data_IF_061069412368
#
_entry.id   IF_061069412368
#
_cell.length_a   1.000
_cell.length_b   1.000
_cell.length_c   1.000
_cell.angle_alpha   90.00
_cell.angle_beta   90.00
_cell.angle_gamma   90.00
#
_symmetry.space_group_name_H-M   'P 1'
#
loop_
_entity.id
_entity.type
_entity.pdbx_description
1 polymer ?
#
# COMPACT_ATOMS: atom_id res chain seq x y z
N UNK A 1 -2.98 1.22 -6.54
CA UNK A 1 -2.60 1.38 -4.96
C UNK A 1 -2.57 -0.02 -4.50
N UNK A 2 -3.75 -0.18 -3.84
CA UNK A 2 -3.87 -1.33 -3.23
C UNK A 2 -3.58 -3.27 -3.54
N UNK A 3 -3.31 -3.02 -4.84
CA UNK A 3 -2.26 -4.48 -5.44
C UNK A 3 -0.70 -4.31 -5.05
N UNK A 4 -0.14 -2.98 -5.10
CA UNK A 4 1.45 -2.53 -4.44
C UNK A 4 1.68 -2.77 -3.20
N UNK A 5 0.37 -2.08 -2.29
CA UNK A 5 0.38 -2.21 -0.79
C UNK A 5 0.44 -4.01 -0.31
N UNK A 6 -0.53 -4.37 -1.18
CA UNK A 6 -0.85 -5.70 -0.75
C UNK A 6 0.35 -6.62 -0.92
N UNK A 7 0.93 -6.46 -2.33
CA UNK A 7 2.72 -7.27 -2.57
C UNK A 7 3.90 -6.69 -1.81
N UNK A 8 3.76 -5.79 -1.92
CA UNK A 8 4.80 -5.03 -0.69
C UNK A 8 4.66 -4.82 0.39
N UNK A 9 3.88 -4.36 1.53
CA UNK A 9 3.21 -4.52 2.65
C UNK A 9 3.39 -6.20 2.94
N UNK A 10 2.66 -7.09 2.04
CA UNK A 10 2.67 -8.41 2.47
C UNK A 10 3.89 -9.05 2.46
N UNK A 11 4.65 -8.99 1.53
CA UNK A 11 5.98 -9.48 1.54
C UNK A 11 6.95 -9.10 2.65
N UNK A 12 6.98 -8.08 3.05
CA UNK A 12 7.38 -7.23 4.24
C UNK A 12 7.12 -7.93 5.65
N UNK A 13 5.92 -8.22 5.64
CA UNK A 13 5.15 -8.44 7.00
C UNK A 13 5.83 -9.79 6.99
N UNK A 14 5.56 -10.54 5.72
CA UNK A 14 5.83 -11.97 5.77
C UNK A 14 7.12 -12.77 5.95
N UNK A 15 7.61 -12.11 5.63
CA UNK A 15 9.19 -12.23 5.21
C UNK A 15 10.16 -11.85 6.64
N UNK A 16 9.98 -10.70 7.22
CA UNK A 16 10.68 -9.69 8.08
C UNK A 16 11.90 -9.64 7.63
N UNK A 17 12.54 -9.50 8.66
CA UNK A 17 14.05 -9.22 8.39
C UNK A 17 14.91 -8.07 7.71
N UNK A 18 15.49 -8.00 7.01
CA UNK A 18 16.08 -7.30 6.26
C UNK A 18 15.55 -6.49 5.14
N UNK A 19 14.51 -7.57 4.81
CA UNK A 19 13.39 -7.35 3.19
C UNK A 19 12.56 -6.15 4.01
N UNK A 20 12.03 -6.24 5.23
CA UNK A 20 10.93 -5.68 6.24
C UNK A 20 11.55 -4.36 5.82
N UNK A 21 12.89 -3.91 6.58
CA UNK A 21 13.46 -2.98 6.86
C UNK A 21 13.99 -2.19 5.43
N UNK A 22 14.69 -2.47 4.70
CA UNK A 22 14.34 -2.06 3.15
C UNK A 22 13.48 -1.26 2.88
N UNK A 23 12.43 -2.36 2.73
CA UNK A 23 11.24 -1.95 2.14
C UNK A 23 10.86 -0.80 2.86
N UNK A 24 10.23 -1.08 4.50
CA UNK A 24 9.77 0.06 5.13
C UNK A 24 10.57 1.14 5.65
N UNK A 25 12.35 1.50 4.87
CA UNK A 25 12.54 2.54 4.67
C UNK A 25 12.47 3.14 3.55
N UNK A 26 12.13 2.87 2.58
CA UNK A 26 11.90 3.12 1.16
C UNK A 26 10.12 3.75 1.33
N UNK A 27 9.49 3.20 1.90
CA UNK A 27 8.34 3.71 2.17
C UNK A 27 7.87 4.78 3.22
N UNK A 28 8.81 4.98 3.98
CA UNK A 28 9.56 5.66 5.11
C UNK A 28 9.60 7.30 4.31
N UNK A 29 10.82 7.13 3.10
CA UNK A 29 11.14 7.95 2.58
C UNK A 29 9.95 8.97 1.75
N UNK A 30 9.04 8.10 1.34
CA UNK A 30 7.92 8.40 0.70
C UNK A 30 7.13 9.25 1.72
N UNK A 31 6.94 8.73 2.80
CA UNK A 31 6.01 9.47 3.63
C UNK A 31 6.39 10.67 4.54
N UNK A 32 7.45 11.08 4.09
CA UNK A 32 8.20 11.96 4.33
C UNK A 32 7.88 13.33 4.11
N UNK A 33 7.62 13.22 2.96
CA UNK A 33 7.14 14.47 2.25
C UNK A 33 5.30 14.01 2.40
N UNK A 34 4.97 15.44 2.31
CA UNK A 34 3.48 16.07 2.10
C UNK A 34 2.79 14.98 0.95
N UNK A 35 1.84 14.07 0.83
CA UNK A 35 1.12 13.67 0.23
C UNK A 35 1.19 14.96 -1.65
N UNK A 36 0.62 15.82 -1.15
CA UNK A 36 0.40 16.76 -2.11
C UNK A 36 2.10 17.28 -2.40
N UNK A 37 2.69 17.40 -2.07
CA UNK A 37 3.60 17.99 -2.46
C UNK A 37 4.65 16.46 -3.66
N UNK A 38 4.38 15.60 -3.02
CA UNK A 38 4.71 14.50 -3.71
C UNK A 38 3.93 14.20 -5.44
N UNK A 39 2.43 14.43 -5.24
CA UNK A 39 1.76 14.24 -5.74
C UNK A 39 2.25 15.00 -7.02
N UNK A 40 2.46 16.64 -6.75
CA UNK A 40 2.91 17.92 -7.44
C UNK A 40 4.01 17.73 -8.54
N UNK A 41 5.38 16.55 -7.85
CA UNK A 41 6.39 16.52 -8.15
C UNK A 41 6.19 15.34 -9.08
N UNK A 42 5.23 14.47 -9.02
CA UNK A 42 5.15 13.60 -9.88
C UNK A 42 3.90 13.87 -11.17
N UNK A 43 3.65 14.90 -10.77
CA UNK A 43 2.68 15.41 -11.88
C UNK A 43 3.70 16.15 -13.16
N UNK A 44 4.80 17.46 -12.22
CA UNK A 44 5.51 17.61 -12.76
C UNK A 44 6.71 16.75 -13.83
N UNK A 45 6.62 15.77 -13.34
CA UNK A 45 7.78 14.37 -14.31
C UNK A 45 6.89 13.84 -15.47
N UNK A 46 5.59 14.04 -15.25
CA UNK A 46 4.84 12.79 -15.94
C UNK A 46 4.27 13.43 -16.75
N UNK A 47 4.11 15.29 -16.32
CA UNK A 47 3.07 15.81 -17.58
C UNK A 47 1.86 16.17 -16.72
N UNK A 48 1.12 17.42 -17.67
CA UNK A 48 -0.47 17.44 -17.11
C UNK A 48 -1.57 16.32 -17.56
N UNK A 49 -2.24 16.61 -16.98
CA UNK A 49 -3.61 15.67 -17.72
C UNK A 49 -3.99 14.94 -16.34
N UNK A 50 -5.56 14.46 -16.57
CA UNK A 50 -6.20 13.99 -15.57
C UNK A 50 -5.31 12.66 -15.45
N UNK A 51 -4.90 12.06 -16.32
CA UNK A 51 -4.69 10.71 -16.11
C UNK A 51 -3.39 10.56 -15.42
N UNK A 52 -2.40 11.65 -16.02
CA UNK A 52 -1.17 11.70 -14.92
C UNK A 52 -1.14 11.85 -13.78
N UNK A 53 -2.14 13.14 -13.19
CA UNK A 53 -2.56 13.31 -12.10
C UNK A 53 -3.23 12.20 -11.04
N UNK A 54 -4.13 11.68 -11.68
CA UNK A 54 -4.93 9.92 -11.09
C UNK A 54 -3.73 9.40 -10.73
N UNK A 55 -2.68 8.88 -11.42
CA UNK A 55 -1.43 8.08 -11.65
C UNK A 55 -0.33 8.72 -10.40
N UNK A 56 -0.44 9.84 -10.29
CA UNK A 56 0.71 10.79 -9.48
C UNK A 56 0.45 10.43 -8.19
N UNK A 57 -1.21 10.99 -7.68
CA UNK A 57 -1.75 10.91 -6.68
C UNK A 57 -1.92 9.50 -6.13
N UNK A 58 -2.21 8.20 -7.31
CA UNK A 58 -1.82 6.72 -6.78
C UNK A 58 -0.71 6.42 -6.12
N UNK A 59 0.53 6.74 -7.19
CA UNK A 59 1.92 6.43 -6.94
C UNK A 59 2.20 7.42 -5.65
N UNK A 60 1.63 8.09 -5.02
CA UNK A 60 2.06 9.04 -4.08
C UNK A 60 1.93 8.11 -2.97
N UNK A 61 0.61 7.25 -2.50
CA UNK A 61 -0.33 6.93 -1.51
C UNK A 61 0.02 5.25 -1.33
N UNK A 62 0.93 4.87 -2.16
CA UNK A 62 1.33 3.25 -2.07
C UNK A 62 2.34 2.88 -0.99
N UNK A 63 2.56 3.59 -0.62
CA UNK A 63 3.52 3.50 1.02
C UNK A 63 2.88 3.18 2.06
N UNK A 64 1.97 4.21 2.23
CA UNK A 64 0.56 4.19 3.07
C UNK A 64 -0.19 2.95 3.42
N UNK A 65 -0.47 2.57 2.20
CA UNK A 65 -1.32 0.99 1.92
C UNK A 65 -0.24 -0.04 1.87
N UNK A 66 1.25 0.27 1.99
CA UNK A 66 1.80 -1.21 2.13
C UNK A 66 2.21 -0.74 3.53
N UNK A 67 2.34 0.06 4.42
CA UNK A 67 2.79 0.19 6.05
C UNK A 67 1.30 -0.72 6.28
N UNK A 68 0.22 -0.41 6.02
CA UNK A 68 -1.20 -1.19 6.77
C UNK A 68 -1.20 -2.19 6.61
N UNK A 69 -1.29 -2.93 5.25
CA UNK A 69 -0.86 -4.31 4.88
C UNK A 69 -0.22 -4.62 5.98
N UNK A 70 1.99 -4.16 5.90
CA UNK A 70 2.52 -5.12 6.82
C UNK A 70 2.11 -5.22 8.35
N UNK A 71 1.32 -3.86 9.00
CA UNK A 71 0.97 -3.98 10.06
C UNK A 71 -0.37 -5.56 10.30
N UNK A 72 -1.16 -5.61 9.55
CA UNK A 72 -1.79 -6.28 9.73
C UNK A 72 -1.68 -7.81 9.56
N UNK A 73 -0.65 -8.54 8.22
CA UNK A 73 0.32 -9.23 8.33
C UNK A 73 1.13 -9.98 9.46
N UNK A 74 1.32 -8.84 10.13
CA UNK A 74 2.65 -9.39 11.76
C UNK A 74 1.62 -9.70 12.20
N UNK A 75 0.43 -8.77 12.57
CA UNK A 75 -0.97 -9.20 13.51
C UNK A 75 -1.36 -10.80 12.81
N UNK A 76 -1.51 -10.98 11.94
CA UNK A 76 -2.32 -12.01 11.29
C UNK A 76 -1.15 -13.64 11.33
N UNK A 77 -0.26 -13.01 10.91
CA UNK A 77 0.98 -14.17 11.02
C UNK A 77 1.06 -15.15 12.29
N UNK A 78 0.98 -13.99 13.54
CA UNK A 78 0.84 -14.81 15.08
C UNK A 78 -0.41 -15.78 15.26
N UNK A 79 -1.55 -15.70 14.11
CA UNK A 79 -2.88 -16.74 15.06
C UNK A 79 -2.59 -17.78 14.79
N UNK A 80 -3.29 -18.70 15.84
CA UNK A 80 -3.31 -20.18 15.31
C UNK A 80 -3.26 -21.38 14.40
N UNK A 81 -4.25 -20.31 13.17
CA UNK A 81 -4.64 -21.12 12.05
C UNK A 81 -3.39 -20.88 11.24
N UNK A 82 -2.33 -19.69 11.35
CA UNK A 82 -1.30 -19.59 10.43
C UNK A 82 -0.48 -20.63 11.07
N UNK A 83 -0.21 -20.54 12.25
CA UNK A 83 0.48 -21.87 12.69
C UNK A 83 0.39 -23.10 12.85
N UNK A 84 -0.40 -23.49 12.61
CA UNK A 84 -0.68 -25.27 12.36
C UNK A 84 -0.94 -24.89 11.11
N UNK A 85 -1.19 -24.42 10.11
CA UNK A 85 -0.61 -24.28 8.54
C UNK A 85 1.15 -24.23 8.13
N UNK A 86 1.85 -23.37 8.99
CA UNK A 86 3.75 -23.64 8.94
C UNK A 86 3.38 -25.12 9.71
N UNK A 87 2.64 -25.44 10.59
CA UNK A 87 3.46 -27.20 11.35
C UNK A 87 2.76 -27.85 9.98
N UNK A 88 2.18 -27.96 8.95
CA UNK A 88 1.60 -28.92 8.11
C UNK A 88 2.35 -28.52 7.31
N UNK A 89 3.40 -28.24 7.33
CA UNK A 89 4.34 -27.95 5.90
C UNK A 89 4.15 -27.06 4.96
N UNK A 90 3.43 -26.35 5.29
CA UNK A 90 2.60 -24.51 4.66
C UNK A 90 4.28 -23.89 4.06
N UNK A 91 4.64 -23.81 3.11
CA UNK A 91 5.40 -22.60 2.99
C UNK A 91 5.04 -20.83 3.06
N UNK A 92 6.09 -20.13 3.09
CA UNK A 92 5.61 -18.24 3.03
C UNK A 92 4.86 -17.89 2.44
N UNK A 93 5.05 -18.67 1.23
CA UNK A 93 3.50 -18.18 -0.18
C UNK A 93 2.74 -18.19 0.12
N UNK A 94 2.35 -19.89 0.28
CA UNK A 94 1.04 -20.10 0.57
C UNK A 94 0.23 -19.61 1.56
N UNK A 95 1.09 -19.98 2.58
CA UNK A 95 0.94 -19.28 3.73
C UNK A 95 0.35 -17.73 3.49
N UNK A 96 0.86 -17.30 2.60
CA UNK A 96 -0.01 -15.66 2.60
C UNK A 96 -1.26 -15.46 1.31
N UNK A 97 -0.71 -16.62 0.32
CA UNK A 97 -2.10 -16.04 -0.32
C UNK A 97 -3.27 -17.28 0.06
N UNK A 98 -2.92 -18.17 0.33
CA UNK A 98 -4.37 -18.91 1.52
C UNK A 98 -5.05 -18.79 2.22
N UNK A 99 -3.88 -17.86 3.50
CA UNK A 99 -4.94 -17.09 4.54
C UNK A 99 -4.33 -16.07 4.63
N UNK A 100 -3.77 -15.43 4.54
CA UNK A 100 -3.55 -13.33 4.92
C UNK A 100 -3.71 -12.94 3.98
N UNK A 101 -3.58 -13.08 2.79
CA UNK A 101 -4.72 -12.27 1.52
C UNK A 101 -5.58 -11.86 2.07
N UNK A 102 -6.05 -13.32 2.00
CA UNK A 102 -8.01 -13.38 1.85
C UNK A 102 -8.39 -12.64 3.17
N UNK A 103 -7.78 -12.61 4.43
CA UNK A 103 -8.06 -11.97 5.68
C UNK A 103 -7.37 -10.64 5.92
N UNK A 104 -6.98 -9.94 4.48
CA UNK A 104 -6.70 -8.54 4.65
C UNK A 104 -7.46 -7.64 3.78
N UNK A 105 -7.45 -8.17 2.35
CA UNK A 105 -8.49 -7.79 1.62
C UNK A 105 -9.76 -6.94 1.92
N UNK A 106 -10.26 -7.85 2.63
CA UNK A 106 -11.84 -6.57 3.50
C UNK A 106 -11.32 -5.49 4.50
N UNK A 107 -10.09 -5.43 5.01
CA UNK A 107 -10.01 -4.42 5.68
C UNK A 107 -9.23 -3.76 4.67
N UNK A 108 -8.67 -3.73 3.48
CA UNK A 108 -8.43 -3.08 2.73
C UNK A 108 -9.26 -2.59 1.74
N UNK A 109 -10.02 -3.19 1.17
CA UNK A 109 -11.30 -2.64 0.69
C UNK A 109 -12.25 -1.64 1.55
N UNK A 110 -12.32 -1.19 2.65
CA UNK A 110 -13.00 -0.09 3.83
C UNK A 110 -12.05 0.64 3.86
N UNK A 111 -10.82 0.85 3.68
CA UNK A 111 -9.87 1.44 3.72
C UNK A 111 -9.77 2.12 2.29
N UNK A 112 -9.82 1.61 1.59
CA UNK A 112 -9.90 2.68 -0.02
C UNK A 112 -11.32 3.09 -0.06
N UNK A 113 -12.31 2.48 0.24
CA UNK A 113 -13.50 3.54 0.13
C UNK A 113 -13.17 4.73 0.76
N UNK A 114 -13.02 4.88 2.36
CA UNK A 114 -12.83 5.87 3.13
C UNK A 114 -11.82 6.71 2.37
N UNK A 115 -10.72 6.17 1.66
CA UNK A 115 -9.99 6.81 1.00
C UNK A 115 -10.10 7.73 -0.23
N UNK A 116 -11.04 7.34 -0.93
CA UNK A 116 -11.66 7.38 -2.25
C UNK A 116 -12.19 9.42 -2.37
N UNK A 117 -12.66 9.65 -0.67
CA UNK A 117 -13.04 11.11 -0.58
C UNK A 117 -12.04 12.63 -1.35
N UNK A 118 -10.99 11.51 -0.51
CA UNK A 118 -9.72 12.46 -0.54
C UNK A 118 -9.19 12.06 -1.09
N UNK A 119 -8.62 11.17 -2.08
CA UNK A 119 -8.18 11.03 -3.72
C UNK A 119 -9.19 12.21 -4.74
N UNK A 120 -10.55 11.89 -4.70
CA UNK A 120 -11.63 13.09 -5.53
C UNK A 120 -11.10 14.46 -4.58
N UNK A 121 -11.05 14.85 -3.99
CA UNK A 121 -10.55 15.87 -3.45
C UNK A 121 -8.89 16.60 -3.76
N UNK A 122 -7.84 15.44 -3.92
CA UNK A 122 -6.57 16.22 -4.46
C UNK A 122 -6.69 16.09 -5.62
N UNK A 123 -7.59 14.88 -7.07
CA UNK A 123 -7.94 15.27 -8.04
C UNK A 123 -8.52 16.59 -8.57
N UNK A 124 -9.56 17.05 -7.80
CA UNK A 124 -10.29 18.15 -7.84
C UNK A 124 -9.73 19.52 -7.16
N UNK A 125 -8.42 19.34 -6.34
CA UNK A 125 -7.19 20.54 -6.21
C UNK A 125 -6.78 20.51 -7.55
N UNK A 126 -5.59 19.77 -8.38
CA UNK A 126 -5.27 19.96 -9.17
C UNK A 126 -5.64 20.42 -10.38
N UNK A 127 -7.08 19.31 -10.68
CA UNK A 127 -7.88 20.20 -11.83
C UNK A 127 -7.96 21.73 -11.58
N UNK A 128 -8.53 22.33 -10.56
CA UNK A 128 -8.36 23.93 -10.59
C UNK A 128 -7.17 24.44 -10.34
N UNK A 129 -6.14 23.81 -10.17
CA UNK A 129 -4.71 24.51 -10.64
C UNK A 129 -4.28 24.43 -11.86
N UNK A 130 -5.31 24.11 -12.83
CA UNK A 130 -4.89 23.64 -14.13
C UNK A 130 -3.84 22.42 -14.70
N UNK A 131 -4.00 21.23 -13.69
CA UNK A 131 -2.62 20.29 -13.78
C UNK A 131 -3.55 19.16 -14.20
N UNK A 132 -4.98 19.41 -14.38
CA UNK A 132 -5.64 17.86 -14.45
C UNK A 132 -6.23 18.02 -15.59
#
# INVERSE_FOLDING_TARGET
VLTLGLVIGGSAGLIGGRVDQATMRVADMFMTFPTSILSFFMVGVLGTGLTNVIIAIALSHWAWYARMVRSLVISLRQREFVLASRLSGAGHVRVFVDHLAGAVIPSLLVLATLDIGHMMLHVAGMSFLGLG
#
